data_IF_477759007986
#
_entry.id   IF_477759007986
#
_cell.length_a   1.000
_cell.length_b   1.000
_cell.length_c   1.000
_cell.angle_alpha   90.00
_cell.angle_beta   90.00
_cell.angle_gamma   90.00
#
_symmetry.space_group_name_H-M   'P 1'
#
loop_
_entity.id
_entity.type
_entity.pdbx_description
1 polymer ?
#
# COMPACT_ATOMS: atom_id res chain seq x y z
N UNK A 1 -1.25 -29.95 -8.26
CA UNK A 1 -2.74 -30.79 -8.97
C UNK A 1 -2.17 -31.85 -8.94
N UNK A 2 -2.90 -32.91 -8.46
CA UNK A 2 -2.57 -34.71 -9.01
C UNK A 2 -3.34 -34.99 -10.13
N UNK A 3 -4.77 -34.64 -10.08
CA UNK A 3 -5.87 -34.90 -11.51
C UNK A 3 -6.45 -33.50 -11.74
N UNK A 4 -6.93 -33.60 -13.28
CA UNK A 4 -7.59 -32.14 -14.08
C UNK A 4 -9.22 -32.86 -12.94
N UNK A 5 -9.76 -31.56 -13.05
CA UNK A 5 -10.58 -31.57 -12.67
C UNK A 5 -11.21 -31.21 -14.03
N UNK A 6 -12.62 -32.06 -13.92
CA UNK A 6 -14.09 -32.44 -15.23
C UNK A 6 -13.85 -31.13 -16.04
N UNK A 7 -13.91 -31.27 -17.36
CA UNK A 7 -13.72 -30.20 -18.13
C UNK A 7 -12.68 -29.62 -18.47
N UNK A 8 -11.36 -29.68 -17.42
CA UNK A 8 -10.31 -28.84 -17.69
C UNK A 8 -9.16 -29.54 -18.66
N UNK A 9 -8.53 -28.72 -19.73
CA UNK A 9 -7.34 -29.56 -19.60
C UNK A 9 -5.72 -28.48 -19.53
N UNK A 10 -4.85 -29.61 -19.88
CA UNK A 10 -3.56 -29.30 -19.83
C UNK A 10 -2.97 -28.13 -20.69
N UNK A 11 -2.44 -26.92 -20.38
CA UNK A 11 -1.89 -25.56 -21.08
C UNK A 11 -0.58 -25.93 -20.90
N UNK A 12 0.44 -26.14 -19.83
CA UNK A 12 1.18 -26.15 -19.34
C UNK A 12 1.89 -26.92 -18.84
N UNK A 13 3.35 -27.48 -18.69
CA UNK A 13 4.31 -28.32 -18.00
C UNK A 13 5.38 -27.99 -17.64
N UNK A 14 6.32 -28.47 -16.60
CA UNK A 14 7.31 -28.53 -16.48
C UNK A 14 7.91 -29.44 -16.09
N UNK A 15 9.41 -29.72 -15.46
CA UNK A 15 10.04 -31.37 -15.43
C UNK A 15 9.51 -31.33 -14.15
N UNK A 16 9.19 -30.72 -13.25
CA UNK A 16 8.93 -31.24 -11.51
C UNK A 16 6.98 -31.54 -11.77
N UNK A 17 6.37 -30.02 -12.21
CA UNK A 17 4.88 -30.00 -12.14
C UNK A 17 4.60 -30.51 -13.60
N UNK A 18 3.57 -31.34 -13.08
CA UNK A 18 2.99 -32.00 -14.86
C UNK A 18 1.67 -31.17 -14.98
N UNK A 19 1.21 -30.02 -14.20
CA UNK A 19 -0.33 -29.30 -14.18
C UNK A 19 0.33 -28.14 -14.28
N UNK A 20 1.06 -27.81 -14.55
CA UNK A 20 1.72 -26.00 -14.30
C UNK A 20 0.56 -25.21 -14.82
N UNK A 21 -0.10 -25.07 -15.96
CA UNK A 21 -1.39 -24.60 -16.10
C UNK A 21 -2.18 -25.59 -16.93
N UNK A 22 -3.50 -24.89 -16.44
CA UNK A 22 -4.82 -25.49 -16.72
C UNK A 22 -6.03 -24.60 -17.52
N UNK A 23 -6.29 -25.22 -18.67
CA UNK A 23 -7.88 -24.50 -19.04
C UNK A 23 -8.93 -25.39 -18.87
N UNK A 24 -10.37 -24.66 -18.89
CA UNK A 24 -11.27 -24.80 -18.83
C UNK A 24 -11.97 -23.89 -20.29
N UNK A 25 -12.29 -23.75 -21.40
CA UNK A 25 -12.06 -22.95 -22.46
C UNK A 25 -13.49 -22.66 -22.70
N UNK A 26 -14.71 -23.62 -22.52
CA UNK A 26 -16.27 -23.43 -22.76
C UNK A 26 -16.60 -22.49 -21.44
N UNK A 27 -15.58 -22.79 -19.92
CA UNK A 27 -16.12 -21.88 -18.94
C UNK A 27 -15.61 -20.73 -18.82
N UNK A 28 -14.35 -20.38 -19.57
CA UNK A 28 -13.29 -19.18 -19.89
C UNK A 28 -12.26 -18.86 -18.89
N UNK A 29 -12.32 -20.61 -17.76
CA UNK A 29 -11.54 -20.46 -16.37
C UNK A 29 -10.24 -21.17 -16.84
N UNK A 30 -8.67 -20.22 -16.48
CA UNK A 30 -7.84 -20.46 -16.51
C UNK A 30 -7.23 -20.34 -14.97
N UNK A 31 -6.25 -21.03 -14.98
CA UNK A 31 -5.02 -21.53 -13.47
C UNK A 31 -3.85 -21.50 -13.85
N UNK A 32 -2.87 -21.01 -13.36
CA UNK A 32 -1.51 -21.11 -13.26
C UNK A 32 -0.33 -21.71 -11.79
N UNK A 33 0.56 -22.90 -11.73
CA UNK A 33 0.89 -22.65 -10.45
C UNK A 33 1.92 -21.90 -10.01
N UNK A 34 2.32 -20.90 -11.05
CA UNK A 34 3.34 -20.40 -11.04
C UNK A 34 2.95 -18.38 -11.00
N UNK A 35 4.10 -17.83 -10.20
CA UNK A 35 3.27 -16.22 -10.87
C UNK A 35 3.97 -15.70 -11.71
N UNK A 36 3.34 -15.70 -12.47
CA UNK A 36 3.25 -14.60 -13.73
C UNK A 36 4.01 -13.46 -13.93
N UNK A 37 3.52 -12.75 -12.97
CA UNK A 37 4.10 -11.39 -12.32
C UNK A 37 5.48 -10.88 -11.90
N UNK A 38 6.14 -12.15 -11.40
CA UNK A 38 7.69 -12.24 -10.87
C UNK A 38 8.75 -12.18 -12.17
N UNK A 39 9.56 -11.61 -11.94
CA UNK A 39 10.76 -11.35 -12.68
C UNK A 39 11.45 -12.60 -13.89
N UNK A 40 11.61 -13.55 -12.37
CA UNK A 40 11.74 -14.77 -13.02
C UNK A 40 10.54 -15.19 -13.82
N UNK A 41 9.64 -15.37 -14.56
CA UNK A 41 8.91 -15.54 -15.13
C UNK A 41 9.30 -15.34 -16.48
N UNK A 42 9.88 -15.49 -17.34
CA UNK A 42 10.22 -14.83 -18.14
C UNK A 42 9.31 -14.63 -19.62
N UNK A 43 8.19 -15.47 -19.41
CA UNK A 43 6.77 -14.53 -20.56
C UNK A 43 5.65 -14.66 -19.58
N UNK A 44 6.01 -14.16 -18.58
CA UNK A 44 5.07 -13.90 -17.58
C UNK A 44 3.86 -12.75 -17.99
N UNK A 45 4.67 -11.29 -18.63
CA UNK A 45 3.74 -10.51 -18.83
C UNK A 45 2.89 -10.60 -20.08
N UNK A 46 3.25 -11.28 -21.15
CA UNK A 46 3.05 -12.25 -22.21
C UNK A 46 1.32 -12.87 -21.84
N UNK A 47 1.62 -13.90 -20.74
CA UNK A 47 0.28 -14.70 -20.30
C UNK A 47 -0.33 -14.00 -19.87
N UNK A 48 -0.52 -12.74 -18.80
CA UNK A 48 -0.85 -11.64 -18.02
C UNK A 48 -1.63 -10.72 -19.28
N UNK A 49 -1.28 -10.36 -20.37
CA UNK A 49 -1.54 -9.22 -21.14
C UNK A 49 -2.55 -10.15 -22.26
N UNK A 50 -2.32 -11.71 -22.56
CA UNK A 50 -3.01 -12.40 -23.12
C UNK A 50 -4.52 -13.14 -22.24
N UNK A 51 -4.39 -12.99 -21.23
CA UNK A 51 -5.75 -13.24 -20.55
C UNK A 51 -6.37 -12.01 -20.43
N UNK A 52 -5.95 -10.72 -19.94
CA UNK A 52 -6.25 -9.64 -19.70
C UNK A 52 -7.24 -9.34 -21.39
N UNK A 53 -6.12 -8.96 -22.13
CA UNK A 53 -7.13 -8.63 -23.58
C UNK A 53 -7.61 -9.61 -24.58
N UNK A 54 -7.29 -11.11 -24.64
CA UNK A 54 -7.42 -11.55 -25.91
C UNK A 54 -8.48 -12.98 -25.08
N UNK A 55 -8.53 -13.29 -23.80
CA UNK A 55 -9.45 -14.27 -23.14
C UNK A 55 -10.76 -12.91 -22.41
N UNK A 56 -10.43 -12.31 -21.42
CA UNK A 56 -11.26 -11.19 -20.64
C UNK A 56 -11.97 -9.86 -21.98
N UNK A 57 -11.27 -9.46 -22.85
CA UNK A 57 -11.57 -8.85 -23.74
C UNK A 57 -11.49 -7.04 -22.95
N UNK A 58 -10.73 -6.77 -22.26
CA UNK A 58 -10.41 -6.00 -21.57
C UNK A 58 -10.28 -4.89 -22.32
N UNK A 59 -10.78 -3.28 -22.05
CA UNK A 59 -10.07 -2.28 -23.16
C UNK A 59 -8.89 -1.97 -22.03
N UNK A 60 -7.95 -1.35 -23.24
CA UNK A 60 -6.77 -1.07 -22.34
C UNK A 60 -6.99 0.62 -21.62
N UNK A 61 -8.08 0.97 -21.46
CA UNK A 61 -8.66 2.49 -21.23
C UNK A 61 -7.96 3.09 -19.59
N UNK A 62 -8.02 1.90 -18.66
CA UNK A 62 -6.94 2.26 -17.33
C UNK A 62 -5.82 2.79 -17.56
N UNK A 63 -5.52 3.96 -16.86
CA UNK A 63 -4.08 4.24 -16.60
C UNK A 63 -3.99 4.80 -15.54
N UNK A 64 -2.87 5.07 -15.30
CA UNK A 64 -2.66 5.67 -13.28
C UNK A 64 -2.94 7.22 -12.96
N UNK A 65 -2.81 7.84 -14.76
CA UNK A 65 -3.65 9.33 -14.72
C UNK A 65 -4.61 9.24 -14.80
N UNK A 66 -5.33 8.53 -15.49
CA UNK A 66 -6.82 8.51 -15.35
C UNK A 66 -7.73 8.43 -14.08
N UNK A 67 -6.70 7.07 -13.62
CA UNK A 67 -7.41 6.62 -12.09
C UNK A 67 -6.97 8.17 -11.06
N UNK A 68 -6.17 9.08 -11.52
CA UNK A 68 -5.87 10.47 -10.39
C UNK A 68 -6.95 11.13 -10.51
N UNK A 69 -6.81 11.40 -11.93
CA UNK A 69 -8.00 12.09 -12.86
C UNK A 69 -9.11 12.03 -11.75
N UNK A 70 -9.49 10.92 -12.15
CA UNK A 70 -11.33 10.32 -11.48
C UNK A 70 -11.27 10.53 -9.82
N UNK A 71 -10.18 10.46 -9.15
CA UNK A 71 -10.41 10.16 -7.86
C UNK A 71 -9.85 11.20 -7.16
N UNK A 72 -8.98 12.46 -7.58
CA UNK A 72 -9.27 13.68 -6.92
C UNK A 72 -10.53 14.62 -6.75
N UNK A 73 -11.29 14.43 -8.29
CA UNK A 73 -12.72 15.05 -7.67
C UNK A 73 -13.77 14.44 -6.82
N UNK A 74 -14.03 13.08 -6.74
CA UNK A 74 -14.54 12.14 -5.22
C UNK A 74 -13.73 12.41 -4.02
N UNK A 75 -12.42 12.64 -3.88
CA UNK A 75 -12.01 13.17 -2.63
C UNK A 75 -12.30 14.00 -2.27
N UNK A 76 -12.43 15.43 -3.10
CA UNK A 76 -12.75 16.69 -2.76
C UNK A 76 -14.32 16.91 -2.63
N UNK A 77 -14.97 15.90 -3.24
CA UNK A 77 -16.90 15.54 -2.47
C UNK A 77 -16.72 15.11 -1.33
N UNK A 78 -15.94 13.71 -0.99
CA UNK A 78 -16.21 12.98 0.12
C UNK A 78 -15.74 13.96 1.33
N UNK A 79 -14.56 15.08 0.95
CA UNK A 79 -13.92 15.77 2.32
C UNK A 79 -14.42 17.36 1.97
N UNK A 80 -14.76 17.76 1.19
CA UNK A 80 -15.47 18.99 1.35
C UNK A 80 -14.78 19.92 1.74
N UNK A 81 -15.29 20.42 2.85
CA UNK A 81 -14.63 21.43 3.80
C UNK A 81 -14.10 20.60 5.33
N UNK A 82 -13.80 20.05 5.07
CA UNK A 82 -13.50 19.06 6.62
C UNK A 82 -11.93 19.00 6.51
N UNK A 83 -11.02 18.18 7.40
CA UNK A 83 -9.88 18.71 7.68
C UNK A 83 -9.43 17.05 7.54
N UNK A 84 -8.06 16.37 7.00
CA UNK A 84 -7.64 15.12 6.99
C UNK A 84 -6.50 14.90 7.47
N UNK A 85 -6.07 14.44 8.45
CA UNK A 85 -4.93 13.65 9.20
C UNK A 85 -4.60 12.08 8.76
N UNK A 86 -3.46 12.20 8.20
CA UNK A 86 -2.61 11.30 7.49
C UNK A 86 -1.28 10.92 8.33
N UNK A 87 -1.55 9.65 8.73
CA UNK A 87 -0.12 8.94 9.39
C UNK A 87 0.63 8.83 8.44
N UNK A 88 2.00 9.35 8.40
CA UNK A 88 2.86 9.58 7.28
C UNK A 88 4.60 8.01 7.92
N UNK A 89 4.05 7.19 7.89
CA UNK A 89 5.47 6.34 7.90
C UNK A 89 6.79 6.08 7.32
N UNK A 90 6.49 7.02 5.83
CA UNK A 90 7.75 7.02 4.94
C UNK A 90 7.94 6.25 3.71
N UNK A 91 6.53 4.85 3.89
CA UNK A 91 6.47 4.01 3.36
C UNK A 91 5.86 4.54 1.71
N UNK A 92 5.77 3.24 1.09
CA UNK A 92 5.11 3.91 -0.61
C UNK A 92 3.43 4.25 -0.47
N UNK A 93 3.17 3.18 0.30
CA UNK A 93 2.00 3.50 0.39
C UNK A 93 1.25 4.71 0.99
N UNK A 94 2.10 5.26 2.34
CA UNK A 94 1.81 6.21 2.68
C UNK A 94 1.92 7.74 1.91
N UNK A 95 3.41 7.63 1.45
CA UNK A 95 4.00 8.57 0.90
C UNK A 95 3.10 8.61 -0.76
N UNK A 96 2.70 7.90 -1.59
CA UNK A 96 1.50 7.79 -2.56
C UNK A 96 0.22 8.31 -2.17
N UNK A 97 -0.67 8.31 -0.95
CA UNK A 97 -1.85 8.83 -0.45
C UNK A 97 -1.59 9.86 -0.28
N UNK A 98 -0.05 10.83 0.41
CA UNK A 98 -0.22 12.29 0.76
C UNK A 98 0.00 12.39 -0.27
N UNK A 99 0.36 12.34 -1.51
CA UNK A 99 0.72 13.40 -2.90
C UNK A 99 -0.70 13.46 -3.41
N UNK A 100 -1.32 12.36 -3.28
CA UNK A 100 -2.92 12.22 -3.78
C UNK A 100 -3.66 13.02 -3.34
N UNK A 101 -3.62 13.08 -1.67
CA UNK A 101 -4.45 13.71 -0.85
C UNK A 101 -4.28 15.22 -1.03
N UNK A 102 -2.73 15.58 -0.80
CA UNK A 102 -2.03 17.03 -0.83
C UNK A 102 -2.89 17.64 -2.51
N UNK A 103 -2.74 17.00 -3.80
CA UNK A 103 -3.43 17.27 -5.13
C UNK A 103 -5.00 17.54 -4.71
N UNK A 104 -5.23 16.95 -3.95
CA UNK A 104 -7.13 16.79 -3.94
C UNK A 104 -7.24 17.93 -3.00
N UNK A 105 -6.78 17.92 -2.03
CA UNK A 105 -7.33 19.25 -0.85
C UNK A 105 -6.42 19.73 -0.51
N UNK A 106 -5.11 20.24 -1.00
CA UNK A 106 -4.23 20.88 -0.31
C UNK A 106 -4.24 21.33 1.60
N UNK A 107 -4.16 22.91 1.57
CA UNK A 107 -4.24 22.79 3.09
C UNK A 107 -4.88 22.36 4.12
N UNK A 108 -5.96 21.48 3.66
CA UNK A 108 -6.64 20.64 4.35
C UNK A 108 -6.21 19.46 4.81
N UNK A 109 -5.27 18.95 4.26
CA UNK A 109 -4.11 17.64 4.96
C UNK A 109 -3.13 18.34 5.29
N UNK A 110 -2.97 17.48 6.62
CA UNK A 110 -1.86 17.33 7.69
C UNK A 110 -1.34 16.20 7.96
N UNK A 111 0.40 16.12 7.54
CA UNK A 111 0.55 14.54 7.91
C UNK A 111 1.13 14.35 9.19
N UNK A 112 1.12 13.43 10.02
CA UNK A 112 1.86 13.33 11.22
C UNK A 112 2.89 12.19 10.89
N UNK A 113 4.05 12.31 11.21
CA UNK A 113 5.18 11.11 11.05
C UNK A 113 5.47 10.70 12.84
N UNK A 114 5.04 10.12 13.08
CA UNK A 114 5.97 9.63 14.64
C UNK A 114 6.88 8.64 14.73
N UNK A 115 8.09 9.34 15.11
CA UNK A 115 9.41 9.26 15.12
C UNK A 115 9.33 7.78 16.55
N UNK A 116 9.06 6.77 16.37
CA UNK A 116 9.04 5.56 17.51
C UNK A 116 10.72 5.23 17.56
N UNK A 117 11.89 5.78 17.48
CA UNK A 117 12.86 5.10 17.24
C UNK A 117 13.40 4.10 16.60
N UNK A 118 13.15 3.49 15.34
CA UNK A 118 13.34 2.50 14.67
C UNK A 118 13.75 2.59 13.57
N UNK A 119 13.96 3.88 13.57
CA UNK A 119 13.81 4.54 11.92
C UNK A 119 15.57 4.33 11.54
N UNK A 120 15.87 4.25 10.35
CA UNK A 120 17.67 4.51 9.63
C UNK A 120 17.48 5.63 10.49
N UNK A 121 19.21 5.87 10.32
CA UNK A 121 19.79 7.06 10.62
C UNK A 121 19.45 7.68 9.57
N UNK A 122 19.23 9.40 9.83
CA UNK A 122 18.93 10.46 9.39
C UNK A 122 17.61 9.98 8.30
N UNK A 123 17.06 9.25 8.88
CA UNK A 123 15.84 8.73 7.51
C UNK A 123 14.80 9.86 8.39
N UNK A 124 14.39 10.49 9.12
CA UNK A 124 13.52 10.87 10.10
C UNK A 124 13.53 12.64 9.38
N UNK A 125 14.78 13.06 9.45
CA UNK A 125 15.60 14.15 9.04
C UNK A 125 15.00 14.42 6.94
N UNK A 126 15.20 13.29 6.41
CA UNK A 126 15.14 12.88 5.20
C UNK A 126 13.50 13.07 4.45
N UNK A 127 13.24 12.56 5.34
CA UNK A 127 11.68 12.46 5.37
C UNK A 127 10.86 13.73 5.42
N UNK A 128 10.98 14.33 6.26
CA UNK A 128 10.82 15.58 6.46
C UNK A 128 11.02 16.70 5.65
N UNK A 129 12.71 16.47 5.27
CA UNK A 129 12.73 17.83 4.53
C UNK A 129 12.29 17.49 2.81
N UNK A 130 12.06 15.92 2.59
CA UNK A 130 11.28 15.61 1.58
C UNK A 130 10.21 16.00 1.26
N UNK A 131 9.09 16.17 2.42
CA UNK A 131 7.76 16.60 2.22
C UNK A 131 7.69 17.85 2.18
N UNK A 132 8.22 18.37 2.86
CA UNK A 132 7.89 19.92 3.00
C UNK A 132 8.83 20.55 2.05
N UNK A 133 9.66 20.57 1.65
CA UNK A 133 10.58 21.26 1.00
C UNK A 133 10.67 20.81 -0.48
N UNK A 134 10.06 19.63 -1.37
CA UNK A 134 9.77 19.43 -2.32
C UNK A 134 8.91 19.51 -2.59
N UNK A 135 7.92 19.08 -1.67
CA UNK A 135 6.00 19.07 -2.21
C UNK A 135 5.40 20.15 -1.16
N UNK A 136 5.92 20.99 -0.18
CA UNK A 136 4.87 21.47 0.50
C UNK A 136 3.94 21.28 1.20
N UNK A 137 4.04 19.71 1.47
CA UNK A 137 3.08 18.89 2.03
C UNK A 137 3.64 19.14 3.87
N UNK A 138 2.40 19.82 4.65
CA UNK A 138 2.93 20.15 6.16
C UNK A 138 2.85 18.47 6.56
N UNK A 139 4.12 18.55 7.10
CA UNK A 139 4.39 17.30 8.09
C UNK A 139 4.47 17.58 9.93
N UNK A 140 3.72 16.95 10.00
CA UNK A 140 3.69 17.96 11.98
C UNK A 140 4.66 16.07 12.26
N UNK A 141 5.83 16.32 13.43
CA UNK A 141 6.72 15.64 13.61
C UNK A 141 6.59 15.47 14.71
N UNK A 142 6.41 14.44 15.17
CA UNK A 142 6.17 13.74 16.70
C UNK A 142 7.48 12.55 17.48
N UNK A 143 8.44 13.27 18.09
CA UNK A 143 9.21 12.54 18.79
C UNK A 143 9.09 11.81 19.86
N UNK A 144 8.10 10.31 19.78
CA UNK A 144 8.17 9.55 21.07
C UNK A 144 8.66 8.27 21.09
N UNK A 145 10.14 8.43 20.81
CA UNK A 145 11.64 7.37 20.64
C UNK A 145 11.62 6.82 21.93
N UNK A 146 11.68 8.04 23.12
CA UNK A 146 11.57 7.33 24.68
C UNK A 146 10.52 6.90 24.93
N UNK A 147 8.88 6.69 24.81
CA UNK A 147 8.27 6.24 25.23
C UNK A 147 7.63 4.67 24.50
N UNK A 148 8.22 4.95 23.35
CA UNK A 148 8.15 3.31 22.97
C UNK A 148 9.39 2.53 23.68
N UNK A 149 10.74 2.82 23.20
CA UNK A 149 11.88 2.16 23.84
C UNK A 149 11.68 1.82 25.62
N UNK A 150 11.14 2.58 26.25
CA UNK A 150 10.80 2.46 27.73
C UNK A 150 9.24 1.68 27.75
N UNK A 151 8.36 1.31 26.41
CA UNK A 151 7.54 0.45 26.66
C UNK A 151 8.23 -0.79 26.19
N UNK A 152 9.26 -1.05 25.45
CA UNK A 152 9.80 -2.79 24.91
C UNK A 152 11.26 -3.06 26.32
N UNK A 153 11.50 -2.51 26.96
CA UNK A 153 12.37 -2.42 28.04
C UNK A 153 12.07 -3.97 28.53
N UNK A 154 12.62 -5.00 28.50
CA UNK A 154 12.56 -6.24 29.16
C UNK A 154 11.97 -7.18 28.26
N UNK A 155 11.37 -6.99 26.69
CA UNK A 155 10.33 -7.61 26.15
C UNK A 155 11.28 -7.75 25.25
N UNK A 156 11.11 -9.41 25.44
CA UNK A 156 12.00 -10.28 24.11
C UNK A 156 11.64 -10.62 22.83
N UNK A 157 10.17 -11.13 23.60
CA UNK A 157 9.20 -11.72 22.10
C UNK A 157 8.52 -11.02 21.28
N UNK A 158 9.45 -11.31 19.78
CA UNK A 158 8.77 -10.86 18.59
C UNK A 158 7.33 -10.52 18.80
N UNK A 159 6.81 -11.07 18.89
CA UNK A 159 5.01 -10.70 18.94
C UNK A 159 4.95 -10.04 19.42
N UNK A 160 4.89 -10.09 21.09
CA UNK A 160 4.60 -9.12 22.09
C UNK A 160 5.26 -7.51 21.95
N UNK A 161 6.43 -7.57 21.04
CA UNK A 161 7.01 -5.89 20.43
C UNK A 161 6.14 -5.93 19.57
N UNK A 162 5.74 -6.67 18.71
CA UNK A 162 4.97 -6.41 17.65
C UNK A 162 3.51 -5.61 18.01
N UNK A 163 3.09 -5.82 19.14
CA UNK A 163 1.85 -5.79 19.68
C UNK A 163 1.86 -4.34 20.51
N UNK A 164 2.92 -4.44 21.25
CA UNK A 164 3.15 -3.18 22.39
C UNK A 164 3.26 -2.25 21.21
N UNK A 165 4.23 -2.04 19.86
CA UNK A 165 4.15 -0.98 19.45
C UNK A 165 3.35 -0.60 18.61
N UNK A 166 2.50 -1.41 18.06
CA UNK A 166 1.23 -1.02 17.52
C UNK A 166 -0.45 -0.16 18.26
N UNK A 167 0.33 -1.03 19.30
CA UNK A 167 -1.29 -0.17 20.35
C UNK A 167 -0.65 1.12 20.83
N UNK A 168 0.46 1.46 21.27
CA UNK A 168 1.65 2.26 21.41
C UNK A 168 1.18 3.34 20.40
N UNK A 169 1.45 2.85 19.13
CA UNK A 169 1.28 4.05 17.96
C UNK A 169 0.06 4.46 18.04
N UNK A 170 -1.01 3.61 18.02
CA UNK A 170 -2.63 4.30 18.20
C UNK A 170 -2.38 5.50 19.70
N UNK A 171 -2.58 4.94 20.43
CA UNK A 171 -2.37 6.07 21.67
C UNK A 171 -1.55 7.32 21.65
N UNK A 172 -0.69 7.18 20.96
CA UNK A 172 0.30 8.48 20.49
C UNK A 172 -0.59 9.53 19.50
N UNK A 173 -1.01 8.55 18.39
CA UNK A 173 -1.83 8.92 17.32
C UNK A 173 -2.88 9.64 17.54
N UNK A 174 -3.75 9.11 18.46
CA UNK A 174 -5.06 10.16 19.21
C UNK A 174 -4.60 10.75 20.23
N UNK A 175 -3.50 10.99 20.77
CA UNK A 175 -3.23 11.99 21.68
C UNK A 175 -2.53 13.27 21.14
N UNK A 176 -2.05 12.76 20.20
CA UNK A 176 -1.50 14.29 19.21
C UNK A 176 -2.45 14.54 18.07
N UNK A 177 -3.80 14.03 17.73
CA UNK A 177 -4.67 14.00 16.48
C UNK A 177 -5.49 14.82 17.63
N UNK A 178 -5.72 14.53 18.54
CA UNK A 178 -6.39 15.73 20.01
C UNK A 178 -6.10 16.88 19.76
N UNK A 179 -4.37 16.95 19.88
CA UNK A 179 -3.45 18.29 20.37
C UNK A 179 -3.86 19.39 19.16
N UNK A 180 -3.21 18.58 17.77
CA UNK A 180 -3.39 19.08 16.81
C UNK A 180 -4.62 20.08 16.03
N UNK A 181 -5.68 19.62 16.50
CA UNK A 181 -6.71 19.82 15.88
C UNK A 181 -8.23 18.71 15.90
N UNK A 182 -9.42 19.69 15.82
CA UNK A 182 -10.34 18.94 14.76
C UNK A 182 -10.25 18.14 13.42
N UNK A 183 -10.43 16.94 13.43
CA UNK A 183 -9.82 16.31 12.71
C UNK A 183 -11.33 15.40 12.06
N UNK A 184 -11.82 15.09 10.74
CA UNK A 184 -12.94 14.74 10.86
C UNK A 184 -12.57 13.18 9.85
N UNK A 185 -11.31 13.16 9.06
CA UNK A 185 -10.39 11.82 8.59
C UNK A 185 -9.41 11.78 9.28
#
# INVERSE_FOLDING_TARGET
INCLPDGFNKIAHTENTLHAAISNDVKKLFGVQFHPEVIHSEFGMTVIKNFVYKISCCAADWTTETYIEETIPRIREQVGNKKVLLALSGGVDSSTLAFLLNKAIGNQLTCMFIDQGFMRKGEPEFLMNFFDKKFHIKVEYINARERFIAKLKGITDPEQKRKIIGEEFIRVFEEESNRLGPFQY
#
